data_IF_644639406891
#
_entry.id   IF_644639406891
#
_cell.length_a   1.000
_cell.length_b   1.000
_cell.length_c   1.000
_cell.angle_alpha   90.00
_cell.angle_beta   90.00
_cell.angle_gamma   90.00
#
_symmetry.space_group_name_H-M   'P 1'
#
loop_
_entity.id
_entity.type
_entity.pdbx_description
1 polymer ?
#
# COMPACT_ATOMS: atom_id res chain seq x y z
N UNK A 1 24.25 15.07 21.62
CA UNK A 1 24.65 14.09 21.48
C UNK A 1 25.41 14.32 19.98
N UNK A 2 26.88 13.87 19.85
CA UNK A 2 27.10 13.58 18.11
C UNK A 2 26.91 12.06 18.02
N UNK A 3 26.67 11.67 16.72
CA UNK A 3 26.70 10.64 15.82
C UNK A 3 26.78 10.76 14.46
N UNK A 4 27.12 9.83 13.99
CA UNK A 4 27.25 9.93 12.21
C UNK A 4 26.39 8.37 11.96
N UNK A 5 25.46 9.02 11.07
CA UNK A 5 24.27 7.76 10.49
C UNK A 5 25.04 6.79 9.73
N UNK A 6 24.91 5.34 10.03
CA UNK A 6 24.89 4.39 9.33
C UNK A 6 24.45 4.12 8.08
N UNK A 7 23.16 3.98 8.08
CA UNK A 7 22.22 3.44 7.36
C UNK A 7 20.63 3.54 7.68
N UNK A 8 19.97 3.61 6.83
CA UNK A 8 18.55 4.30 6.78
C UNK A 8 17.70 2.56 7.43
N UNK A 9 17.00 2.31 8.13
CA UNK A 9 15.90 1.41 8.96
C UNK A 9 14.44 1.41 8.46
N UNK A 10 14.08 0.30 8.27
CA UNK A 10 12.12 0.10 8.14
C UNK A 10 11.65 1.15 8.83
N UNK A 11 10.73 2.03 8.44
CA UNK A 11 10.16 3.17 8.82
C UNK A 11 11.00 4.23 8.61
N UNK A 12 12.26 4.26 8.00
CA UNK A 12 12.85 5.60 7.22
C UNK A 12 13.44 6.29 8.10
N UNK A 13 13.83 5.60 9.56
CA UNK A 13 14.56 6.15 10.23
C UNK A 13 16.23 5.88 10.27
N UNK A 14 16.90 7.02 10.27
CA UNK A 14 18.89 6.93 10.30
C UNK A 14 19.19 6.20 11.69
N UNK A 15 19.99 5.17 11.44
CA UNK A 15 20.59 4.49 12.77
C UNK A 15 21.92 4.69 12.84
N UNK A 16 22.64 5.01 13.95
CA UNK A 16 24.22 5.19 14.63
C UNK A 16 24.01 4.34 15.53
N UNK A 17 25.28 4.34 15.83
CA UNK A 17 25.80 3.66 16.95
C UNK A 17 26.33 4.80 17.96
N UNK A 18 25.82 4.37 19.24
CA UNK A 18 26.71 5.87 20.55
C UNK A 18 26.41 5.26 21.57
N UNK A 19 28.36 5.32 22.25
CA UNK A 19 27.94 4.84 23.94
C UNK A 19 27.20 3.40 24.00
N UNK A 20 27.59 2.60 22.92
CA UNK A 20 27.50 1.31 23.32
C UNK A 20 25.94 0.89 22.61
N UNK A 21 24.89 1.94 22.42
CA UNK A 21 23.78 1.74 21.91
C UNK A 21 23.17 1.83 20.64
N UNK A 22 22.11 2.05 20.05
CA UNK A 22 21.18 2.14 18.86
C UNK A 22 20.67 3.18 19.05
N UNK A 23 20.97 3.97 17.81
CA UNK A 23 20.19 5.48 18.12
C UNK A 23 19.18 5.57 16.55
N UNK A 24 17.85 5.54 16.91
CA UNK A 24 17.35 6.06 16.02
C UNK A 24 16.97 7.43 15.68
N UNK A 25 17.07 7.95 14.33
CA UNK A 25 17.73 9.87 14.25
C UNK A 25 16.63 9.93 13.05
N UNK A 26 14.69 10.38 13.68
CA UNK A 26 14.15 11.06 12.23
C UNK A 26 14.71 11.98 11.56
N UNK A 27 14.93 11.97 10.13
CA UNK A 27 15.32 12.60 8.96
C UNK A 27 16.50 12.49 8.96
N UNK A 28 17.55 11.55 9.69
CA UNK A 28 18.76 11.40 9.40
C UNK A 28 19.29 10.41 8.62
N UNK A 29 20.33 10.73 7.39
CA UNK A 29 20.80 9.87 6.52
C UNK A 29 22.17 9.43 6.42
N UNK A 30 22.51 8.23 5.75
CA UNK A 30 24.00 8.03 6.03
C UNK A 30 24.70 8.69 5.30
N UNK A 31 25.65 9.13 6.37
CA UNK A 31 26.61 9.84 6.15
C UNK A 31 26.91 11.17 6.76
N UNK A 32 25.34 11.41 6.99
CA UNK A 32 25.31 12.78 8.08
C UNK A 32 25.95 12.62 9.24
N UNK A 33 26.30 13.52 9.75
CA UNK A 33 27.13 14.01 11.17
C UNK A 33 26.36 14.59 12.01
N UNK A 34 25.69 14.26 12.29
CA UNK A 34 24.35 14.82 13.29
C UNK A 34 24.65 15.78 14.57
N UNK A 35 24.38 16.62 15.30
CA UNK A 35 24.10 16.52 16.95
C UNK A 35 22.48 16.44 16.69
N UNK A 36 22.61 15.46 18.14
CA UNK A 36 20.72 14.80 18.15
C UNK A 36 20.43 15.06 19.75
N UNK A 37 19.25 15.24 20.13
CA UNK A 37 18.67 15.74 21.18
C UNK A 37 17.95 13.73 21.19
N UNK A 38 18.33 13.07 22.14
CA UNK A 38 17.39 11.82 22.56
C UNK A 38 15.80 12.48 23.05
N UNK A 39 15.10 12.05 22.31
CA UNK A 39 13.79 11.71 22.64
C UNK A 39 12.88 11.07 23.29
N UNK A 40 13.25 9.91 23.81
CA UNK A 40 12.96 8.56 24.33
C UNK A 40 14.36 7.51 24.15
N UNK A 41 14.65 7.12 25.64
CA UNK A 41 15.57 6.13 26.10
C UNK A 41 14.66 4.69 26.33
N UNK A 42 15.06 3.40 25.52
CA UNK A 42 15.00 2.17 25.89
C UNK A 42 15.55 1.23 26.22
N UNK A 43 16.57 1.86 27.12
CA UNK A 43 17.75 0.93 27.75
C UNK A 43 18.74 0.39 26.12
N UNK A 44 18.09 -0.54 25.58
CA UNK A 44 19.22 -1.03 24.32
C UNK A 44 19.29 -0.35 23.18
N UNK A 45 18.14 0.97 23.35
CA UNK A 45 18.35 1.96 21.89
C UNK A 45 17.56 3.37 22.26
N UNK A 46 17.97 4.30 21.94
CA UNK A 46 17.11 5.35 21.92
C UNK A 46 16.70 5.78 20.79
N UNK A 47 15.53 6.88 20.82
CA UNK A 47 14.61 7.53 19.94
C UNK A 47 15.40 9.14 19.46
N UNK A 48 15.81 9.62 18.68
CA UNK A 48 16.33 10.84 18.67
C UNK A 48 15.87 11.64 17.76
N UNK A 49 15.96 13.37 17.48
CA UNK A 49 16.07 14.32 16.75
C UNK A 49 17.02 14.81 16.27
N UNK A 50 17.09 15.73 15.44
CA UNK A 50 17.98 16.34 14.32
C UNK A 50 18.39 17.73 15.42
N UNK A 51 19.38 18.26 16.22
CA UNK A 51 19.27 19.37 16.54
C UNK A 51 19.85 20.30 15.58
N UNK A 52 21.07 19.77 15.20
CA UNK A 52 22.10 20.26 14.06
C UNK A 52 22.80 19.60 13.38
N UNK A 53 23.36 19.77 11.83
CA UNK A 53 23.71 18.95 11.25
C UNK A 53 24.55 19.63 10.77
N UNK A 54 25.85 18.38 11.60
CA UNK A 54 27.25 18.72 11.17
C UNK A 54 28.20 18.91 10.17
N UNK A 55 27.52 17.46 9.25
CA UNK A 55 28.74 17.29 8.02
C UNK A 55 26.80 16.92 7.06
N UNK A 56 26.57 17.36 6.30
CA UNK A 56 25.40 16.69 5.16
C UNK A 56 26.15 15.88 4.21
N UNK A 57 25.59 14.24 4.30
CA UNK A 57 25.24 13.44 3.68
C UNK A 57 25.30 13.89 2.02
N UNK A 58 26.33 13.76 1.12
CA UNK A 58 26.35 14.08 -0.52
C UNK A 58 24.83 13.96 -1.16
N UNK A 59 23.86 12.31 -0.47
CA UNK A 59 22.82 12.05 -0.98
C UNK A 59 21.76 12.77 -0.54
N UNK A 60 21.90 13.76 0.41
CA UNK A 60 20.45 14.66 0.58
C UNK A 60 20.19 15.41 0.07
N UNK A 61 19.31 15.58 -0.32
CA UNK A 61 18.43 16.72 -1.56
C UNK A 61 17.35 17.64 -0.46
N UNK A 62 16.76 18.67 -1.40
CA UNK A 62 15.39 19.48 -0.71
C UNK A 62 14.19 18.48 -1.42
N UNK A 63 13.71 18.45 0.22
CA UNK A 63 12.12 18.14 -0.35
C UNK A 63 11.20 19.33 -0.33
N UNK A 64 10.53 18.53 -1.79
CA UNK A 64 9.75 19.83 -2.54
C UNK A 64 8.32 19.61 -1.58
N UNK A 65 8.19 19.03 -1.05
CA UNK A 65 6.71 19.38 0.14
C UNK A 65 6.47 20.29 0.98
N UNK A 66 5.77 21.45 1.19
CA UNK A 66 6.60 21.92 2.22
C UNK A 66 5.85 21.72 3.88
N UNK A 67 5.47 20.37 3.72
CA UNK A 67 4.64 19.89 5.21
C UNK A 67 5.61 18.54 4.83
N UNK A 68 6.92 18.59 4.36
CA UNK A 68 7.52 17.23 4.40
C UNK A 68 8.44 17.55 6.19
N UNK A 69 8.20 16.18 7.18
CA UNK A 69 8.69 16.62 8.46
C UNK A 69 7.52 16.71 9.28
N UNK A 70 6.33 16.91 8.86
CA UNK A 70 5.10 16.46 9.81
C UNK A 70 4.30 16.14 9.34
N UNK A 71 3.68 16.28 7.72
CA UNK A 71 2.88 15.32 7.52
C UNK A 71 3.54 13.95 7.51
N UNK A 72 2.89 12.70 8.00
CA UNK A 72 3.44 11.13 8.06
C UNK A 72 3.70 10.38 6.88
N UNK A 73 2.66 11.24 5.43
CA UNK A 73 2.84 10.09 4.26
C UNK A 73 4.02 9.90 3.69
N UNK A 74 5.41 10.59 3.80
CA UNK A 74 6.05 10.70 3.43
C UNK A 74 7.66 10.81 4.24
N UNK A 75 8.65 9.84 3.86
CA UNK A 75 9.83 10.15 5.00
C UNK A 75 10.70 10.27 4.56
N UNK A 76 10.93 9.99 3.20
CA UNK A 76 12.43 9.84 2.47
C UNK A 76 12.79 11.03 1.16
N UNK A 77 12.07 11.83 1.19
CA UNK A 77 12.19 13.66 0.01
C UNK A 77 13.07 14.02 -0.17
N UNK A 78 13.85 14.00 1.22
CA UNK A 78 15.01 14.68 1.38
C UNK A 78 16.34 14.05 1.19
N UNK A 79 16.13 12.58 0.93
CA UNK A 79 17.15 11.60 -0.12
C UNK A 79 17.09 11.30 -1.33
N UNK A 80 18.04 11.58 -2.73
CA UNK A 80 18.04 11.47 -3.75
C UNK A 80 17.49 10.03 -4.35
N UNK A 81 17.03 9.52 -5.12
CA UNK A 81 15.82 8.87 -5.68
C UNK A 81 16.77 7.53 -5.70
N UNK A 82 17.97 7.58 -6.59
CA UNK A 82 18.66 6.00 -6.23
C UNK A 82 19.32 5.38 -4.83
N UNK A 83 19.62 6.57 -3.88
CA UNK A 83 19.78 5.95 -2.73
C UNK A 83 18.44 5.24 -2.12
N UNK A 84 17.19 5.92 -2.16
CA UNK A 84 16.19 5.71 -1.41
C UNK A 84 16.15 3.93 -2.11
N UNK A 85 15.95 4.02 -3.63
CA UNK A 85 15.73 1.79 -3.92
C UNK A 85 16.79 1.40 -3.16
N UNK A 86 18.32 1.76 -3.34
CA UNK A 86 19.57 0.74 -2.54
C UNK A 86 18.95 0.84 -1.46
N UNK A 87 18.89 1.93 -0.59
CA UNK A 87 18.39 1.91 1.05
C UNK A 87 17.11 0.39 1.05
N UNK A 88 16.56 0.95 0.48
CA UNK A 88 15.19 -0.30 0.64
C UNK A 88 15.41 -1.98 -0.03
N UNK A 89 16.19 -1.97 -0.59
CA UNK A 89 16.70 -3.58 -1.18
C UNK A 89 17.49 -3.82 0.12
N UNK A 90 18.58 -2.63 0.86
CA UNK A 90 19.10 -3.20 2.07
C UNK A 90 18.03 -3.64 2.94
N UNK A 91 17.13 -2.96 3.17
CA UNK A 91 16.20 -3.38 4.67
C UNK A 91 15.67 -4.28 4.30
N UNK A 92 15.47 -4.82 2.73
CA UNK A 92 14.74 -6.42 2.54
C UNK A 92 15.39 -7.26 3.11
N UNK A 93 16.90 -7.43 2.46
CA UNK A 93 17.82 -8.28 2.78
C UNK A 93 18.09 -8.66 3.89
N UNK A 94 18.17 -7.01 5.06
CA UNK A 94 18.59 -7.24 6.36
C UNK A 94 17.59 -7.92 7.01
N UNK A 95 16.01 -8.35 6.35
CA UNK A 95 15.18 -8.16 7.42
C UNK A 95 14.86 -9.23 7.32
N UNK A 96 15.49 -10.37 5.83
CA UNK A 96 14.85 -11.45 5.52
C UNK A 96 16.04 -12.07 6.39
N UNK A 97 17.27 -11.71 6.62
CA UNK A 97 18.55 -12.21 7.58
C UNK A 97 17.96 -12.32 9.00
N UNK A 98 18.00 -11.40 8.83
CA UNK A 98 17.76 -11.19 10.57
C UNK A 98 16.63 -11.54 11.24
N UNK A 99 15.38 -11.61 10.67
CA UNK A 99 13.95 -11.83 10.63
C UNK A 99 13.63 -13.45 10.72
N UNK A 100 13.88 -13.65 9.07
CA UNK A 100 12.83 -14.57 8.40
C UNK A 100 14.52 -15.97 8.80
N UNK A 101 15.56 -15.38 9.16
CA UNK A 101 16.55 -16.28 8.88
C UNK A 101 16.59 -17.28 7.73
N UNK A 102 16.76 -15.99 6.42
CA UNK A 102 16.42 -16.69 5.33
C UNK A 102 17.73 -15.97 4.58
N UNK A 103 18.84 -16.66 4.72
CA UNK A 103 20.33 -16.23 3.83
C UNK A 103 20.95 -16.67 2.72
N UNK A 104 21.51 -15.76 1.75
CA UNK A 104 21.87 -16.30 0.28
C UNK A 104 20.60 -16.53 -0.47
N UNK A 105 19.59 -15.57 -0.24
CA UNK A 105 18.09 -15.41 -1.21
C UNK A 105 18.44 -14.62 -2.05
N UNK A 106 18.14 -15.12 -3.09
CA UNK A 106 18.15 -14.38 -4.32
C UNK A 106 16.84 -13.06 -4.34
N UNK A 107 17.73 -12.15 -4.11
CA UNK A 107 16.67 -10.71 -4.60
C UNK A 107 17.24 -9.93 -5.91
N UNK A 108 15.88 -10.42 -6.66
CA UNK A 108 16.42 -9.47 -8.03
C UNK A 108 16.37 -7.80 -8.14
N UNK A 109 16.74 -7.49 -8.81
CA UNK A 109 16.83 -5.38 -8.97
C UNK A 109 15.59 -5.17 -8.64
N UNK A 110 15.24 -4.29 -8.04
CA UNK A 110 13.97 -2.94 -7.06
C UNK A 110 13.69 -2.56 -8.94
N UNK A 111 12.48 -2.65 -8.99
CA UNK A 111 11.54 -1.99 -10.21
C UNK A 111 11.33 -0.97 -9.74
N UNK A 112 12.28 0.27 -10.47
CA UNK A 112 12.09 1.68 -9.83
C UNK A 112 10.66 2.21 -10.50
N UNK A 113 9.78 3.33 -10.01
CA UNK A 113 9.27 4.01 -10.41
C UNK A 113 9.75 4.87 -11.35
N UNK A 114 8.88 5.24 -12.56
CA UNK A 114 9.14 5.66 -13.64
C UNK A 114 9.10 7.60 -13.33
N UNK A 115 8.29 7.40 -12.08
CA UNK A 115 8.03 8.65 -11.59
C UNK A 115 7.76 8.74 -10.22
N UNK A 116 8.82 9.93 -9.15
CA UNK A 116 9.30 9.66 -8.29
C UNK A 116 8.60 10.95 -7.34
N UNK A 117 7.65 11.55 -8.04
CA UNK A 117 6.50 12.48 -7.64
C UNK A 117 5.24 12.13 -8.18
N UNK A 118 4.30 12.51 -8.12
CA UNK A 118 2.87 12.37 -9.31
C UNK A 118 1.98 11.07 -9.07
N UNK A 119 2.54 9.62 -9.16
CA UNK A 119 2.40 8.92 -8.96
C UNK A 119 1.25 7.96 -8.61
N UNK A 120 0.61 8.75 -6.98
CA UNK A 120 -0.30 8.35 -6.39
C UNK A 120 -1.73 8.41 -7.04
N UNK A 121 -2.56 7.55 -7.70
CA UNK A 121 -3.82 7.62 -8.00
C UNK A 121 -4.95 8.16 -6.91
N UNK A 122 -5.09 7.72 -5.50
CA UNK A 122 -5.70 7.74 -4.41
C UNK A 122 -5.26 8.24 -3.22
N UNK A 123 -6.06 8.95 -2.92
CA UNK A 123 -5.79 9.72 -1.51
C UNK A 123 -6.97 9.32 -0.75
N UNK A 124 -6.52 9.83 0.85
CA UNK A 124 -7.45 9.60 1.92
C UNK A 124 -7.24 10.95 2.72
N UNK A 125 -8.22 11.45 2.67
CA UNK A 125 -8.07 13.11 3.06
C UNK A 125 -8.91 12.92 4.50
N UNK A 126 -8.57 13.77 5.69
CA UNK A 126 -8.60 13.90 7.07
C UNK A 126 -9.55 14.70 6.55
N UNK A 127 -10.73 15.47 7.19
CA UNK A 127 -11.63 16.89 7.28
C UNK A 127 -12.05 17.13 9.11
N UNK A 128 -11.80 17.94 8.71
CA UNK A 128 -12.20 18.92 9.98
C UNK A 128 -13.08 20.37 10.06
N UNK A 129 -13.75 21.12 11.40
CA UNK A 129 -14.45 22.30 10.99
C UNK A 129 -13.69 23.20 11.93
N UNK A 130 -12.99 24.51 11.65
CA UNK A 130 -12.49 24.64 13.00
C UNK A 130 -12.91 26.29 12.34
N UNK A 131 -13.09 27.10 12.98
CA UNK A 131 -13.09 28.99 13.01
C UNK A 131 -13.76 28.77 12.15
N UNK A 132 -15.29 28.21 11.94
CA UNK A 132 -16.16 28.70 10.77
C UNK A 132 -16.08 28.04 9.36
N UNK A 133 -14.67 26.93 9.45
CA UNK A 133 -14.47 26.72 7.75
C UNK A 133 -13.72 25.17 7.81
N UNK A 134 -14.34 24.68 6.87
CA UNK A 134 -13.21 23.29 6.68
C UNK A 134 -12.06 23.00 6.42
N UNK A 135 -11.22 22.51 6.59
CA UNK A 135 -9.64 21.76 6.46
C UNK A 135 -9.60 20.88 5.99
N UNK A 136 -8.58 20.25 4.94
CA UNK A 136 -8.25 19.07 4.69
C UNK A 136 -6.97 18.95 4.45
N UNK A 137 -6.38 17.71 5.25
CA UNK A 137 -5.05 17.17 5.38
C UNK A 137 -4.83 15.85 5.48
N UNK A 138 -3.58 15.58 6.28
CA UNK A 138 -3.09 14.15 6.18
C UNK A 138 -3.29 14.43 7.89
N UNK A 139 -2.37 13.28 8.84
CA UNK A 139 -1.90 12.93 10.24
C UNK A 139 -0.60 13.16 10.56
N UNK A 140 -0.03 13.75 10.90
CA UNK A 140 1.34 13.74 11.70
C UNK A 140 1.65 11.99 11.80
N UNK A 141 2.71 11.58 11.69
CA UNK A 141 3.53 10.02 11.58
C UNK A 141 2.82 9.90 13.23
N UNK A 142 2.35 8.86 13.52
CA UNK A 142 2.34 8.27 14.73
C UNK A 142 1.49 8.78 15.65
N UNK A 143 0.58 9.95 15.13
CA UNK A 143 -0.29 11.06 16.13
C UNK A 143 -1.40 11.32 15.50
N UNK A 144 -1.94 11.78 16.11
CA UNK A 144 -3.57 12.30 15.43
C UNK A 144 -4.17 13.77 15.33
N UNK A 145 -2.41 14.69 15.54
CA UNK A 145 -2.52 15.55 15.04
C UNK A 145 -2.85 16.13 13.28
N UNK A 146 -3.53 16.64 12.94
CA UNK A 146 -3.63 16.92 11.49
C UNK A 146 -3.26 17.82 10.52
N UNK A 147 -2.14 17.72 9.97
CA UNK A 147 -1.59 18.63 8.79
C UNK A 147 -2.84 19.28 8.02
N UNK A 148 -2.56 20.38 7.78
CA UNK A 148 -3.39 21.20 6.65
C UNK A 148 -2.78 21.15 5.52
N UNK A 149 -3.23 20.52 4.45
CA UNK A 149 -2.19 20.17 2.79
C UNK A 149 -2.97 21.77 1.95
N UNK A 150 -2.68 22.14 1.20
CA UNK A 150 -3.14 22.41 -0.44
C UNK A 150 -3.14 21.60 -1.50
N UNK A 151 -1.99 20.74 -1.70
CA UNK A 151 -1.63 19.63 -2.20
C UNK A 151 -0.81 18.78 -1.85
N UNK A 152 -0.24 17.58 -2.30
CA UNK A 152 0.62 16.60 -2.17
C UNK A 152 0.83 16.34 -3.48
N UNK A 153 2.82 16.41 -3.58
CA UNK A 153 3.73 16.25 -4.45
C UNK A 153 3.72 14.79 -5.02
N UNK A 154 3.28 13.79 -4.25
CA UNK A 154 3.33 12.75 -4.32
C UNK A 154 1.99 11.92 -5.42
N UNK A 155 0.90 12.70 -4.76
CA UNK A 155 -0.37 13.03 -5.73
C UNK A 155 -0.43 13.32 -7.08
N UNK A 156 -1.08 12.29 -8.24
CA UNK A 156 -1.36 13.06 -9.76
C UNK A 156 -2.06 14.57 -9.48
N UNK A 157 -1.84 15.04 -10.78
CA UNK A 157 -2.52 15.99 -11.21
C UNK A 157 -3.76 16.35 -10.81
N UNK A 158 -4.89 15.38 -11.34
CA UNK A 158 -5.94 14.92 -11.21
C UNK A 158 -6.57 14.79 -9.82
N UNK A 159 -6.20 13.91 -8.81
CA UNK A 159 -5.71 14.50 -7.61
C UNK A 159 -5.30 15.74 -6.62
N UNK A 160 -4.87 16.37 -7.19
CA UNK A 160 -4.46 17.68 -6.58
C UNK A 160 -5.30 18.99 -7.21
N UNK A 161 -5.86 18.75 -8.12
CA UNK A 161 -6.67 19.66 -9.00
C UNK A 161 -8.07 19.56 -8.09
N UNK A 162 -8.54 18.18 -7.93
CA UNK A 162 -9.74 17.77 -7.00
C UNK A 162 -9.34 18.22 -5.40
N UNK A 163 -8.07 18.13 -5.31
CA UNK A 163 -7.43 18.82 -3.75
C UNK A 163 -8.09 20.64 -3.60
N UNK A 164 -7.35 21.32 -4.53
CA UNK A 164 -7.44 22.24 -4.80
C UNK A 164 -8.92 22.60 -4.89
N UNK A 165 -10.18 22.24 -5.62
CA UNK A 165 -11.13 22.74 -5.94
C UNK A 165 -12.40 22.19 -4.45
N UNK A 166 -11.95 21.39 -3.55
CA UNK A 166 -12.56 20.71 -3.48
C UNK A 166 -12.33 21.62 -1.44
N UNK A 167 -10.77 22.17 -1.75
CA UNK A 167 -10.64 22.79 -0.27
C UNK A 167 -11.18 23.95 -0.79
N UNK A 168 -11.81 24.62 -1.79
CA UNK A 168 -12.09 26.16 -2.66
C UNK A 168 -13.61 25.82 -1.85
N UNK A 169 -14.22 25.15 -2.17
CA UNK A 169 -15.44 24.58 -2.31
C UNK A 169 -15.84 24.53 -0.72
N UNK A 170 -15.07 24.19 0.06
CA UNK A 170 -15.58 23.45 0.91
C UNK A 170 -14.93 24.74 2.00
N UNK A 171 -14.30 25.43 1.80
CA UNK A 171 -13.78 27.12 2.14
C UNK A 171 -14.97 27.94 2.53
N UNK A 172 -15.75 27.76 1.37
CA UNK A 172 -17.15 28.98 1.24
C UNK A 172 -18.07 28.13 2.05
N UNK A 173 -18.36 26.83 2.34
CA UNK A 173 -19.60 26.47 3.19
C UNK A 173 -19.33 26.87 5.05
N UNK A 174 -20.35 27.93 5.26
CA UNK A 174 -20.43 28.51 6.81
C UNK A 174 -21.29 27.10 7.69
N UNK A 175 -21.90 26.20 7.02
CA UNK A 175 -22.21 24.92 8.08
C UNK A 175 -21.48 23.88 8.54
N UNK A 176 -21.85 23.54 9.41
CA UNK A 176 -21.26 21.83 10.01
C UNK A 176 -21.67 20.81 9.16
N UNK A 177 -21.43 20.08 9.03
CA UNK A 177 -21.92 18.91 7.93
C UNK A 177 -20.32 17.52 9.26
N UNK A 178 -21.51 16.19 9.11
CA UNK A 178 -20.62 14.98 10.34
C UNK A 178 -19.79 14.41 8.95
N UNK A 179 -19.07 15.25 8.46
CA UNK A 179 -17.90 14.76 6.96
C UNK A 179 -16.61 14.30 8.14
N UNK A 180 -16.28 13.08 8.12
CA UNK A 180 -14.90 12.45 9.18
C UNK A 180 -13.59 12.35 7.92
N UNK A 181 -13.61 12.12 6.32
CA UNK A 181 -12.58 12.01 5.38
C UNK A 181 -13.81 12.12 4.06
N UNK A 182 -12.49 11.93 3.47
CA UNK A 182 -13.02 12.31 2.20
C UNK A 182 -11.89 11.66 1.36
N UNK A 183 -12.41 10.31 0.21
CA UNK A 183 -11.36 9.54 -0.35
C UNK A 183 -11.32 10.16 -1.80
N UNK A 184 -10.40 10.39 -2.44
CA UNK A 184 -10.53 10.55 -3.95
C UNK A 184 -10.27 9.52 -4.61
N UNK A 185 -10.36 9.32 -5.81
CA UNK A 185 -9.66 7.95 -6.51
C UNK A 185 -9.62 8.63 -8.21
N UNK A 186 -8.64 8.82 -8.93
CA UNK A 186 -8.52 8.75 -10.21
C UNK A 186 -8.31 7.80 -11.40
N UNK A 187 -9.72 7.60 -12.23
CA UNK A 187 -9.46 6.34 -13.39
C UNK A 187 -8.42 6.67 -14.12
N UNK A 188 -7.29 8.05 -14.10
CA UNK A 188 -6.58 8.63 -14.84
C UNK A 188 -7.44 9.58 -16.19
N UNK A 189 -8.46 9.88 -15.85
CA UNK A 189 -8.98 11.31 -16.59
C UNK A 189 -9.85 12.20 -15.78
N UNK A 190 -9.85 11.66 -14.69
CA UNK A 190 -11.10 12.56 -13.54
C UNK A 190 -10.87 11.89 -12.58
N UNK A 191 -11.14 12.89 -11.73
CA UNK A 191 -11.28 12.16 -10.24
C UNK A 191 -12.60 11.66 -9.52
N UNK A 192 -12.51 11.11 -8.59
CA UNK A 192 -13.54 10.81 -8.41
C UNK A 192 -14.01 10.34 -6.80
N UNK A 193 -14.94 11.14 -5.70
CA UNK A 193 -15.01 11.94 -4.89
C UNK A 193 -16.12 10.70 -4.16
N UNK A 194 -15.44 10.53 -2.26
CA UNK A 194 -16.59 9.51 -1.56
C UNK A 194 -16.24 10.03 -0.40
N UNK A 195 -17.95 10.99 0.04
CA UNK A 195 -17.57 11.60 1.34
C UNK A 195 -17.75 10.63 2.35
N UNK A 196 -16.95 10.38 3.73
CA UNK A 196 -17.05 9.44 4.71
C UNK A 196 -17.35 10.11 6.25
N UNK A 197 -19.08 9.69 5.99
CA UNK A 197 -19.88 10.32 7.72
C UNK A 197 -18.40 9.83 9.07
N UNK A 198 -18.96 10.53 10.15
CA UNK A 198 -18.62 10.45 11.59
C UNK A 198 -18.80 9.36 11.64
N UNK A 199 -20.60 8.21 11.27
CA UNK A 199 -21.26 8.00 12.09
C UNK A 199 -22.13 7.24 10.73
N UNK A 200 -22.09 5.70 10.50
CA UNK A 200 -22.73 5.50 9.47
C UNK A 200 -24.20 5.35 9.76
N UNK A 201 -25.01 5.87 11.13
CA UNK A 201 -26.23 6.01 11.33
C UNK A 201 -26.83 7.80 10.17
N UNK A 202 -25.99 8.21 10.10
CA UNK A 202 -26.14 9.84 9.40
C UNK A 202 -25.70 10.17 7.77
N UNK A 203 -25.23 9.00 7.22
CA UNK A 203 -25.51 9.46 5.19
C UNK A 203 -26.26 10.69 4.99
N UNK A 204 -27.40 10.28 5.15
CA UNK A 204 -28.06 11.64 4.74
C UNK A 204 -28.19 12.91 4.54
N UNK A 205 -26.97 13.48 5.99
CA UNK A 205 -26.84 14.75 6.29
C UNK A 205 -25.42 15.48 5.39
N UNK A 206 -25.16 14.22 4.63
CA UNK A 206 -24.08 14.35 3.61
C UNK A 206 -24.57 14.20 2.19
N UNK A 207 -26.00 14.58 1.93
CA UNK A 207 -26.60 14.38 0.72
C UNK A 207 -26.68 16.12 0.21
N UNK A 208 -26.76 16.94 0.96
CA UNK A 208 -26.90 18.57 0.77
C UNK A 208 -25.16 18.73 0.38
N UNK A 209 -24.70 18.36 1.00
CA UNK A 209 -22.93 18.83 0.67
C UNK A 209 -22.47 18.06 -0.70
N UNK A 210 -22.93 16.52 -0.85
CA UNK A 210 -22.27 16.08 -2.15
C UNK A 210 -22.83 16.74 -3.42
N UNK A 211 -24.38 16.75 -3.03
CA UNK A 211 -24.52 17.89 -4.31
C UNK A 211 -24.51 19.62 -4.36
N UNK A 212 -23.90 19.85 -3.27
CA UNK A 212 -23.21 21.55 -3.48
C UNK A 212 -22.10 20.87 -4.02
N UNK A 213 -21.35 20.06 -3.73
CA UNK A 213 -19.89 19.42 -4.21
C UNK A 213 -19.70 19.36 -5.78
N UNK A 214 -21.08 18.49 -6.26
CA UNK A 214 -21.36 18.23 -7.66
C UNK A 214 -21.80 19.50 -8.15
N UNK A 215 -22.12 20.12 -8.09
CA UNK A 215 -23.05 21.42 -8.65
C UNK A 215 -21.35 22.19 -8.64
N UNK A 216 -20.77 22.52 -8.29
CA UNK A 216 -19.25 23.74 -7.20
C UNK A 216 -18.63 22.82 -8.34
N UNK A 217 -18.20 21.57 -8.57
CA UNK A 217 -16.82 21.33 -9.11
C UNK A 217 -17.47 20.50 -10.49
N UNK A 218 -16.79 20.80 -11.61
CA UNK A 218 -16.62 19.80 -12.87
C UNK A 218 -15.93 18.75 -12.37
N UNK A 219 -16.18 17.98 -11.68
CA UNK A 219 -15.18 16.63 -11.57
C UNK A 219 -16.28 15.54 -11.82
N UNK A 220 -15.68 13.95 -11.55
CA UNK A 220 -16.06 12.68 -11.53
C UNK A 220 -17.38 12.77 -10.98
N UNK A 221 -17.61 12.08 -10.45
CA UNK A 221 -18.65 11.10 -9.68
C UNK A 221 -18.08 11.25 -7.98
N UNK A 222 -19.70 12.49 -7.13
CA UNK A 222 -19.52 12.39 -5.74
C UNK A 222 -20.27 11.81 -5.39
N UNK A 223 -19.87 10.92 -4.10
CA UNK A 223 -21.03 9.81 -3.68
C UNK A 223 -20.47 10.25 -2.73
N UNK A 224 -21.31 9.35 -1.54
CA UNK A 224 -21.34 9.26 0.07
C UNK A 224 -21.20 7.73 0.60
N UNK A 225 -19.71 7.76 1.29
CA UNK A 225 -19.59 6.51 1.70
C UNK A 225 -20.26 5.49 2.46
N UNK A 226 -20.81 3.85 1.74
CA UNK A 226 -21.78 3.25 2.31
C UNK A 226 -22.89 3.58 2.14
N UNK A 227 -23.53 4.38 0.88
CA UNK A 227 -24.38 4.95 0.64
C UNK A 227 -24.88 5.73 -1.25
N UNK A 228 -25.38 4.92 -1.37
CA UNK A 228 -25.11 5.47 -3.22
C UNK A 228 -23.73 5.47 -3.92
N UNK A 229 -23.03 4.75 -3.55
CA UNK A 229 -21.63 5.17 -4.27
C UNK A 229 -21.72 4.71 -5.57
N UNK A 230 -21.42 5.28 -6.33
CA UNK A 230 -21.15 5.22 -7.95
C UNK A 230 -19.98 4.88 -8.27
N UNK A 231 -19.89 3.32 -9.08
CA UNK A 231 -18.68 2.84 -9.69
C UNK A 231 -17.95 3.75 -10.45
N UNK A 232 -16.18 3.93 -11.09
CA UNK A 232 -15.96 4.45 -12.16
C UNK A 232 -15.25 2.98 -12.81
N UNK A 233 -15.04 3.40 -14.09
CA UNK A 233 -14.14 2.23 -14.98
C UNK A 233 -12.57 2.55 -15.43
N UNK A 234 -11.46 1.95 -15.03
CA UNK A 234 -10.55 2.50 -15.33
C UNK A 234 -9.87 0.79 -16.41
N UNK A 235 -8.65 1.01 -17.05
CA UNK A 235 -8.37 0.01 -17.39
C UNK A 235 -6.77 -0.13 -17.16
N UNK A 236 -6.30 -1.57 -16.68
CA UNK A 236 -4.94 -1.87 -16.45
C UNK A 236 -4.17 -2.93 -16.92
N UNK A 237 -3.07 -2.89 -17.64
CA UNK A 237 -2.64 -3.98 -18.58
C UNK A 237 -3.80 -5.04 -19.53
N UNK A 238 -4.59 -3.94 -20.30
CA UNK A 238 -5.59 -4.19 -20.75
C UNK A 238 -6.76 -4.83 -20.74
N UNK A 239 -7.07 -5.07 -19.17
CA UNK A 239 -8.32 -4.93 -18.98
C UNK A 239 -9.46 -4.13 -18.12
N UNK A 240 -10.40 -4.26 -18.07
CA UNK A 240 -11.40 -3.22 -17.59
C UNK A 240 -11.48 -3.53 -15.85
N UNK A 241 -11.51 -2.50 -15.13
CA UNK A 241 -11.77 -2.84 -13.74
C UNK A 241 -12.74 -1.59 -13.20
N UNK A 242 -13.53 -2.10 -12.26
CA UNK A 242 -14.50 -1.40 -11.95
C UNK A 242 -14.59 -1.00 -10.40
N UNK A 243 -14.20 0.73 -9.64
CA UNK A 243 -13.95 0.50 -8.35
C UNK A 243 -15.02 1.38 -7.73
N UNK A 244 -14.65 1.69 -6.41
CA UNK A 244 -14.87 3.13 -6.38
C UNK A 244 -14.07 3.69 -4.98
N UNK A 245 -14.40 5.13 -5.03
CA UNK A 245 -13.39 5.50 -4.05
C UNK A 245 -12.70 4.96 -3.01
N UNK A 246 -14.53 4.38 -1.85
CA UNK A 246 -13.87 3.90 -0.90
C UNK A 246 -13.13 2.66 -1.17
N UNK A 247 -13.51 2.30 -2.20
CA UNK A 247 -12.83 0.80 -2.30
C UNK A 247 -10.77 0.55 -2.48
N UNK A 248 -10.11 -0.40 -2.31
CA UNK A 248 -9.11 -0.07 -2.29
C UNK A 248 -8.47 -0.66 -3.41
N UNK A 249 -7.51 0.24 -4.08
CA UNK A 249 -6.77 0.15 -5.17
C UNK A 249 -5.38 0.02 -5.27
N UNK A 250 -4.46 0.05 -5.81
CA UNK A 250 -3.27 0.19 -5.75
C UNK A 250 -2.70 1.20 -6.08
N UNK A 251 -1.66 1.95 -5.24
CA UNK A 251 -1.76 3.39 -6.02
C UNK A 251 -0.70 4.11 -6.69
N UNK A 252 -0.05 3.13 -7.41
CA UNK A 252 1.00 3.64 -8.49
C UNK A 252 0.95 2.63 -9.57
N UNK A 253 -0.11 3.01 -10.75
CA UNK A 253 -0.48 2.16 -11.66
C UNK A 253 0.67 1.45 -12.58
N UNK A 254 1.92 2.16 -12.71
CA UNK A 254 2.34 1.76 -13.44
C UNK A 254 3.52 0.72 -12.81
N UNK A 255 3.76 0.97 -11.52
CA UNK A 255 4.28 -0.45 -10.86
C UNK A 255 3.67 -1.47 -10.65
N UNK A 256 2.45 -1.27 -10.15
CA UNK A 256 1.07 -2.56 -10.42
C UNK A 256 1.30 -3.18 -11.55
N UNK A 257 1.23 -2.67 -12.76
CA UNK A 257 1.52 -3.06 -14.43
C UNK A 257 2.62 -4.20 -14.12
N UNK A 258 3.86 -3.97 -13.44
CA UNK A 258 5.21 -4.18 -13.89
C UNK A 258 4.73 -5.51 -12.75
N UNK A 259 4.35 -5.07 -11.04
CA UNK A 259 4.21 -5.93 -10.23
C UNK A 259 2.82 -7.09 -11.23
N UNK A 260 2.04 -7.25 -11.59
CA UNK A 260 0.76 -8.07 -12.09
C UNK A 260 1.78 -9.10 -12.81
N UNK A 261 2.63 -8.20 -14.43
CA UNK A 261 3.50 -8.83 -15.10
C UNK A 261 4.09 -9.85 -14.44
N UNK A 262 5.26 -9.41 -13.72
CA UNK A 262 5.99 -9.98 -12.79
C UNK A 262 5.27 -11.82 -11.66
N UNK A 263 4.13 -11.49 -11.94
CA UNK A 263 3.61 -12.50 -10.94
C UNK A 263 2.92 -13.65 -11.87
N UNK A 264 2.52 -12.94 -12.96
CA UNK A 264 1.58 -13.65 -14.39
C UNK A 264 2.84 -14.72 -14.93
N UNK A 265 4.14 -13.69 -14.87
CA UNK A 265 5.33 -14.74 -15.54
C UNK A 265 6.00 -15.58 -14.59
N UNK A 266 5.77 -15.43 -12.96
CA UNK A 266 6.29 -16.23 -12.36
C UNK A 266 5.72 -17.66 -11.65
N UNK A 267 4.13 -17.28 -12.13
CA UNK A 267 3.29 -18.26 -11.84
C UNK A 267 3.70 -19.33 -12.28
N UNK A 268 3.90 -19.32 -13.87
CA UNK A 268 4.48 -20.65 -15.33
C UNK A 268 3.28 -21.09 -15.18
N UNK A 269 1.70 -20.66 -15.49
CA UNK A 269 1.04 -21.47 -15.86
C UNK A 269 0.71 -22.03 -17.49
N UNK A 270 0.32 -22.96 -17.64
CA UNK A 270 0.21 -23.75 -18.91
C UNK A 270 -1.38 -24.01 -19.22
N UNK A 271 -2.49 -23.66 -18.55
CA UNK A 271 -3.50 -23.44 -18.78
C UNK A 271 -4.48 -24.57 -18.05
N UNK A 272 -3.90 -25.37 -17.47
CA UNK A 272 -4.27 -26.44 -16.86
C UNK A 272 -4.74 -26.70 -15.34
N UNK A 273 -4.09 -25.58 -14.66
CA UNK A 273 -4.12 -25.31 -13.11
C UNK A 273 -5.41 -24.37 -12.49
N UNK A 274 -5.47 -24.95 -11.65
CA UNK A 274 -6.34 -24.22 -10.66
C UNK A 274 -5.85 -23.49 -9.32
N UNK A 275 -6.16 -21.67 -9.36
CA UNK A 275 -5.49 -21.07 -9.05
C UNK A 275 -6.70 -20.40 -7.90
N UNK A 276 -5.60 -20.33 -6.39
CA UNK A 276 -6.40 -19.68 -5.47
C UNK A 276 -5.90 -18.32 -5.24
N UNK A 277 -6.51 -17.32 -5.08
CA UNK A 277 -5.99 -15.54 -4.66
C UNK A 277 -6.64 -15.49 -3.78
N UNK A 278 -6.00 -15.32 -2.98
CA UNK A 278 -6.25 -15.05 -1.13
C UNK A 278 -5.96 -13.35 -0.93
N UNK A 279 -7.00 -12.42 -0.91
CA UNK A 279 -7.03 -11.10 -0.69
C UNK A 279 -7.12 -10.46 -1.71
N UNK A 280 -8.00 -11.12 -2.42
CA UNK A 280 -7.99 -10.79 -3.87
C UNK A 280 -8.67 -8.91 -4.31
N UNK A 281 -9.38 -8.54 -3.53
CA UNK A 281 -9.95 -7.65 -3.73
C UNK A 281 -10.40 -7.41 -4.75
N UNK A 282 -10.42 -5.94 -5.99
CA UNK A 282 -11.35 -5.88 -6.95
C UNK A 282 -11.05 -7.05 -8.45
N UNK A 283 -9.75 -7.95 -7.35
CA UNK A 283 -9.69 -8.92 -8.64
C UNK A 283 -8.41 -8.81 -9.60
N UNK A 284 -7.44 -7.56 -9.05
CA UNK A 284 -6.53 -7.36 -9.37
C UNK A 284 -5.39 -8.31 -10.00
N UNK A 285 -5.18 -9.44 -9.81
CA UNK A 285 -4.07 -10.25 -9.59
C UNK A 285 -5.36 -11.27 -10.53
N UNK A 286 -6.17 -11.57 -9.49
CA UNK A 286 -7.07 -12.92 -10.38
C UNK A 286 -7.36 -13.05 -11.79
N UNK A 287 -8.18 -11.79 -11.98
CA UNK A 287 -8.52 -11.63 -13.85
C UNK A 287 -7.31 -11.76 -14.29
N UNK A 288 -5.87 -10.84 -14.22
CA UNK A 288 -4.84 -12.03 -14.98
C UNK A 288 -4.87 -13.08 -15.27
N UNK A 289 -4.28 -13.74 -14.09
CA UNK A 289 -4.31 -15.03 -13.91
C UNK A 289 -5.39 -15.98 -14.57
N UNK A 290 -6.60 -15.50 -14.85
CA UNK A 290 -7.55 -16.38 -15.42
C UNK A 290 -7.38 -16.15 -16.80
N UNK A 291 -6.61 -15.47 -17.40
CA UNK A 291 -6.23 -15.48 -19.09
C UNK A 291 -5.12 -16.11 -19.37
N UNK A 292 -4.53 -17.43 -18.23
CA UNK A 292 -3.61 -18.65 -18.20
C UNK A 292 -4.26 -19.63 -17.53
N UNK A 293 -4.81 -19.68 -16.71
CA UNK A 293 -5.57 -20.66 -15.67
C UNK A 293 -6.56 -21.69 -16.40
N UNK A 294 -6.42 -22.75 -15.79
CA UNK A 294 -8.26 -23.28 -15.94
C UNK A 294 -9.15 -22.84 -15.34
N UNK A 295 -8.74 -22.19 -13.72
CA UNK A 295 -9.75 -21.48 -13.35
C UNK A 295 -8.86 -21.12 -11.90
N UNK A 296 -9.95 -19.82 -11.74
CA UNK A 296 -9.01 -18.68 -10.52
C UNK A 296 -10.34 -18.86 -9.54
N UNK A 297 -10.11 -18.76 -8.16
CA UNK A 297 -11.00 -18.81 -7.10
C UNK A 297 -9.92 -17.46 -6.39
N UNK A 298 -11.02 -16.53 -6.79
CA UNK A 298 -10.47 -15.49 -5.85
C UNK A 298 -11.32 -15.03 -4.50
N UNK A 299 -10.53 -14.56 -3.62
CA UNK A 299 -11.51 -14.53 -2.05
C UNK A 299 -10.65 -13.28 -1.41
N UNK A 300 -11.81 -12.59 -0.79
CA UNK A 300 -12.06 -11.36 -0.24
C UNK A 300 -12.92 -11.16 0.65
N UNK A 301 -12.86 -10.41 2.44
CA UNK A 301 -13.61 -10.47 3.08
C UNK A 301 -14.30 -9.35 2.53
N UNK A 302 -13.99 -8.42 1.89
CA UNK A 302 -14.87 -7.25 1.01
C UNK A 302 -16.09 -7.95 -0.08
N UNK A 303 -17.43 -7.93 0.70
CA UNK A 303 -18.49 -8.07 -0.13
C UNK A 303 -18.25 -7.17 -1.65
N UNK A 304 -18.32 -6.17 -1.04
CA UNK A 304 -17.99 -4.87 -1.81
C UNK A 304 -16.78 -4.85 -3.12
N UNK A 305 -15.80 -4.88 -2.61
CA UNK A 305 -14.86 -5.23 -3.59
C UNK A 305 -14.91 -6.63 -4.46
N UNK A 306 -15.30 -7.70 -4.08
CA UNK A 306 -15.59 -9.18 -4.82
C UNK A 306 -17.09 -8.86 -6.08
N UNK A 307 -18.49 -7.74 -5.44
CA UNK A 307 -19.21 -7.28 -6.32
C UNK A 307 -18.27 -6.63 -7.28
N UNK A 308 -17.57 -5.49 -7.23
CA UNK A 308 -16.50 -5.42 -8.56
C UNK A 308 -15.77 -5.99 -9.13
N UNK A 309 -15.11 -6.56 -8.82
CA UNK A 309 -14.07 -8.18 -9.63
C UNK A 309 -14.99 -8.63 -10.34
N UNK A 310 -16.42 -8.94 -9.99
CA UNK A 310 -17.33 -10.15 -10.68
C UNK A 310 -17.92 -9.28 -11.71
N UNK A 311 -17.93 -7.80 -11.89
CA UNK A 311 -18.53 -6.67 -12.73
C UNK A 311 -17.34 -6.76 -13.44
N UNK A 312 -16.21 -7.02 -13.28
CA UNK A 312 -14.57 -6.96 -13.94
C UNK A 312 -14.74 -7.84 -14.93
N UNK A 313 -14.81 -9.39 -14.25
CA UNK A 313 -14.68 -10.31 -15.43
C UNK A 313 -16.07 -10.80 -16.44
N UNK A 314 -16.88 -9.66 -16.07
CA UNK A 314 -18.01 -9.97 -16.58
C UNK A 314 -18.34 -9.04 -17.91
N UNK A 315 -17.54 -7.63 -17.59
CA UNK A 315 -16.68 -6.39 -18.94
C UNK A 315 -15.71 -7.34 -19.73
N UNK A 316 -14.94 -7.99 -19.15
CA UNK A 316 -13.57 -8.80 -20.12
C UNK A 316 -14.17 -9.80 -20.62
N UNK A 317 -14.95 -10.49 -20.35
CA UNK A 317 -16.22 -12.04 -20.15
C UNK A 317 -14.69 -12.92 -20.27
N UNK A 318 -14.53 -12.58 -18.94
CA UNK A 318 -13.72 -13.53 -18.28
C UNK A 318 -14.75 -14.81 -17.17
N UNK A 319 -14.95 -16.15 -17.68
CA UNK A 319 -15.82 -17.00 -17.07
C UNK A 319 -15.22 -17.76 -16.44
N UNK A 320 -14.03 -18.27 -16.00
CA UNK A 320 -13.29 -19.27 -15.26
C UNK A 320 -12.71 -18.54 -14.39
N UNK A 321 -13.31 -17.70 -13.53
CA UNK A 321 -13.26 -16.91 -12.52
C UNK A 321 -14.41 -17.04 -11.65
N UNK A 322 -13.97 -17.42 -10.07
CA UNK A 322 -15.11 -17.66 -9.62
C UNK A 322 -14.36 -16.35 -8.16
N UNK A 323 -15.80 -15.44 -7.62
CA UNK A 323 -15.26 -14.50 -6.70
C UNK A 323 -15.97 -14.91 -5.33
N UNK A 324 -15.96 -14.71 -4.15
CA UNK A 324 -16.01 -15.50 -3.11
C UNK A 324 -15.80 -14.58 -1.61
N UNK A 325 -16.72 -13.91 -1.16
CA UNK A 325 -16.95 -12.84 0.28
C UNK A 325 -16.67 -13.41 0.90
N UNK A 326 -15.14 -14.22 1.33
CA UNK A 326 -15.24 -14.80 2.94
C UNK A 326 -13.81 -14.55 3.47
N UNK A 327 -13.75 -14.59 4.84
CA UNK A 327 -12.49 -14.44 4.81
C UNK A 327 -11.64 -15.25 4.88
N UNK A 328 -10.17 -15.28 4.47
CA UNK A 328 -9.13 -15.96 4.08
C UNK A 328 -8.83 -17.37 4.86
N UNK A 329 -9.19 -17.07 6.41
CA UNK A 329 -9.08 -18.08 7.14
C UNK A 329 -10.10 -18.92 7.28
N UNK A 330 -11.32 -18.26 6.90
CA UNK A 330 -12.27 -19.65 6.73
C UNK A 330 -12.26 -20.33 5.70
N UNK A 331 -12.41 -19.33 4.56
CA UNK A 331 -11.93 -20.03 3.12
C UNK A 331 -11.08 -21.37 3.19
N UNK A 332 -9.86 -21.06 3.43
CA UNK A 332 -9.16 -22.06 3.72
C UNK A 332 -9.70 -23.43 4.60
N UNK A 333 -10.15 -23.17 5.68
CA UNK A 333 -10.83 -24.28 6.54
C UNK A 333 -11.69 -24.54 5.80
N UNK A 334 -12.57 -24.42 5.20
CA UNK A 334 -13.37 -25.10 4.41
C UNK A 334 -12.90 -25.54 3.08
N UNK A 335 -11.77 -25.52 2.28
CA UNK A 335 -11.37 -26.04 1.29
C UNK A 335 -10.85 -27.03 2.09
N UNK A 336 -10.10 -27.33 2.81
CA UNK A 336 -9.20 -28.25 3.74
C UNK A 336 -10.50 -29.31 3.70
N UNK A 337 -11.82 -29.37 4.69
CA UNK A 337 -12.53 -30.22 4.67
C UNK A 337 -13.52 -30.33 3.52
N UNK A 338 -13.31 -30.09 2.30
CA UNK A 338 -14.22 -30.38 1.29
C UNK A 338 -12.65 -30.99 0.12
N UNK A 339 -11.34 -31.40 0.51
CA UNK A 339 -10.60 -31.40 -0.01
C UNK A 339 -9.91 -30.96 -1.17
N UNK A 340 -10.32 -29.77 -1.53
CA UNK A 340 -10.14 -28.88 -2.67
C UNK A 340 -8.62 -28.91 -2.89
N UNK A 341 -7.67 -29.08 -4.34
CA UNK A 341 -6.88 -28.68 -4.71
C UNK A 341 -6.67 -27.46 -5.62
N UNK A 342 -5.50 -26.95 -5.11
CA UNK A 342 -4.83 -25.80 -5.43
C UNK A 342 -3.52 -25.65 -6.16
N UNK A 343 -3.41 -25.34 -7.39
CA UNK A 343 -1.59 -26.23 -8.41
C UNK A 343 -0.93 -24.63 -7.72
N UNK A 344 -1.62 -23.46 -7.52
CA UNK A 344 -0.61 -22.12 -7.17
C UNK A 344 -1.83 -21.61 -5.96
N UNK A 345 -1.12 -20.85 -5.15
CA UNK A 345 -1.91 -19.91 -4.60
C UNK A 345 -1.48 -18.71 -4.36
N UNK A 346 -1.60 -17.30 -4.45
CA UNK A 346 -1.29 -16.04 -4.82
C UNK A 346 -1.86 -15.29 -3.18
N UNK A 347 -1.35 -14.78 -2.72
CA UNK A 347 -1.38 -13.89 -1.45
C UNK A 347 -1.30 -12.63 -1.30
N UNK A 348 -1.85 -11.46 -0.85
CA UNK A 348 -1.53 -10.24 -1.20
C UNK A 348 -2.41 -9.70 -0.05
N UNK A 349 -2.27 -10.19 1.55
CA UNK A 349 -2.37 -9.95 2.49
C UNK A 349 -2.35 -8.57 3.23
N UNK A 350 -3.17 -7.95 4.27
CA UNK A 350 -2.83 -6.39 5.15
C UNK A 350 -1.53 -6.24 5.48
N UNK A 351 -0.79 -5.66 5.99
CA UNK A 351 -0.01 -5.39 6.68
C UNK A 351 0.60 -6.03 7.93
N UNK A 352 -0.32 -6.79 8.55
CA UNK A 352 -0.18 -7.83 9.57
C UNK A 352 0.11 -8.90 8.73
N UNK A 353 0.07 -9.14 7.78
CA UNK A 353 0.43 -10.76 7.06
C UNK A 353 -0.10 -11.89 7.15
N UNK A 354 -0.51 -12.80 6.80
CA UNK A 354 -0.94 -14.28 6.28
C UNK A 354 -1.14 -14.93 7.69
N UNK A 355 -0.44 -14.89 8.65
CA UNK A 355 -0.08 -15.58 10.00
C UNK A 355 -0.77 -16.49 10.42
N UNK A 356 -2.48 -16.30 10.37
CA UNK A 356 -3.59 -17.18 10.35
C UNK A 356 -4.02 -18.21 9.53
N UNK A 357 -3.63 -17.96 8.22
CA UNK A 357 -3.64 -19.15 7.47
C UNK A 357 -2.48 -19.55 6.75
N UNK A 358 -1.27 -19.61 7.18
CA UNK A 358 0.33 -20.53 6.77
C UNK A 358 -0.40 -21.63 7.18
N UNK A 359 -0.52 -22.39 8.15
CA UNK A 359 -0.44 -23.85 8.38
C UNK A 359 -2.01 -24.11 7.55
N UNK A 360 -2.94 -24.17 7.20
CA UNK A 360 -3.87 -24.51 6.01
C UNK A 360 -3.25 -24.49 4.49
N UNK A 361 -2.86 -23.20 4.61
CA UNK A 361 -2.06 -23.27 3.15
C UNK A 361 -1.16 -24.47 2.96
N UNK A 362 -0.21 -24.53 3.92
CA UNK A 362 0.77 -25.93 3.92
C UNK A 362 -0.08 -27.47 3.49
N UNK A 363 -1.16 -27.50 4.41
CA UNK A 363 -2.07 -28.63 4.37
C UNK A 363 -3.06 -28.49 2.78
N UNK A 364 -3.57 -27.67 2.48
CA UNK A 364 -3.78 -27.33 1.06
C UNK A 364 -2.77 -28.06 -0.25
N UNK A 365 -1.18 -27.34 0.76
CA UNK A 365 -0.08 -28.37 -0.33
C UNK A 365 -0.18 -27.33 -1.63
N UNK A 366 -0.22 -26.41 -2.19
CA UNK A 366 0.08 -25.96 -3.54
C UNK A 366 1.52 -26.63 -3.85
N UNK A 367 1.56 -26.60 -5.25
CA UNK A 367 3.28 -27.12 -6.01
C UNK A 367 4.12 -25.51 -5.91
N UNK A 368 3.02 -24.19 -6.09
CA UNK A 368 3.55 -22.71 -5.81
C UNK A 368 3.00 -21.84 -5.04
N UNK A 369 3.52 -21.13 -4.30
CA UNK A 369 2.88 -19.55 -3.63
C UNK A 369 3.91 -18.54 -4.28
N UNK A 370 2.81 -17.52 -4.55
CA UNK A 370 3.22 -16.31 -4.71
C UNK A 370 2.72 -15.26 -3.93
N UNK A 371 3.45 -14.61 -2.77
CA UNK A 371 3.36 -14.03 -1.56
C UNK A 371 3.63 -12.68 -2.42
N UNK A 372 2.79 -11.19 -2.56
CA UNK A 372 2.85 -9.93 -2.61
C UNK A 372 2.77 -9.36 -1.10
N UNK A 373 3.75 -8.83 -0.90
CA UNK A 373 3.74 -7.78 0.27
C UNK A 373 4.32 -6.49 0.81
N UNK A 374 3.48 -5.72 1.64
CA UNK A 374 3.84 -4.11 1.10
C UNK A 374 4.55 -4.31 2.58
N UNK A 375 4.95 -5.28 3.37
CA UNK A 375 5.72 -4.91 4.95
C UNK A 375 6.55 -6.36 4.78
N UNK A 376 7.83 -5.67 4.64
CA UNK A 376 8.96 -6.83 4.89
C UNK A 376 9.43 -7.54 6.12
N UNK A 377 8.95 -7.19 7.15
CA UNK A 377 8.95 -7.38 8.34
C UNK A 377 7.91 -9.06 8.70
N UNK A 378 6.55 -8.76 8.59
CA UNK A 378 5.96 -9.65 8.36
C UNK A 378 6.08 -10.59 7.23
N UNK A 379 6.24 -9.79 6.20
CA UNK A 379 6.30 -11.14 5.36
C UNK A 379 8.15 -12.05 5.66
N UNK A 380 8.64 -11.48 5.98
CA UNK A 380 10.11 -12.41 6.30
C UNK A 380 9.71 -13.35 7.73
N UNK A 381 8.66 -13.06 8.47
CA UNK A 381 8.62 -14.20 9.47
C UNK A 381 7.27 -14.81 8.79
N UNK A 382 6.20 -14.67 7.49
CA UNK A 382 5.44 -15.39 7.42
C UNK A 382 6.38 -16.49 6.30
N UNK A 383 7.41 -15.95 5.67
CA UNK A 383 8.19 -16.70 5.25
C UNK A 383 9.37 -17.45 5.51
N UNK A 384 9.64 -17.03 6.40
CA UNK A 384 10.41 -18.65 7.93
C UNK A 384 9.21 -19.49 7.61
N UNK A 385 8.15 -19.27 8.40
CA UNK A 385 7.04 -20.19 8.43
C UNK A 385 7.03 -21.24 7.11
N UNK A 386 6.81 -20.49 6.45
CA UNK A 386 6.84 -21.37 5.38
C UNK A 386 7.96 -22.62 4.69
N UNK A 387 9.36 -21.49 4.82
CA UNK A 387 10.18 -22.92 4.69
C UNK A 387 10.39 -24.20 5.64
N UNK A 388 10.16 -23.36 6.82
CA UNK A 388 9.96 -24.65 8.43
C UNK A 388 9.00 -25.45 7.84
N UNK A 389 8.04 -25.28 7.13
CA UNK A 389 7.06 -26.11 6.22
C UNK A 389 7.22 -26.64 5.26
N UNK A 390 8.16 -27.18 4.47
CA UNK A 390 9.11 -27.60 3.20
C UNK A 390 8.11 -26.72 1.96
N UNK A 391 8.37 -25.49 1.86
CA UNK A 391 8.45 -24.41 1.14
C UNK A 391 9.61 -23.79 0.94
N UNK A 392 10.61 -23.95 -0.41
CA UNK A 392 11.52 -23.32 -0.57
C UNK A 392 11.42 -21.96 -1.03
N UNK A 393 12.14 -21.03 -0.47
CA UNK A 393 11.88 -19.23 -1.34
C UNK A 393 12.91 -19.72 -2.14
N UNK A 394 12.43 -19.28 -3.58
CA UNK A 394 13.06 -19.69 -4.79
C UNK A 394 13.41 -17.87 -5.26
N UNK A 395 12.97 -16.97 -5.21
CA UNK A 395 13.59 -15.64 -5.48
C UNK A 395 12.51 -14.70 -5.05
N UNK A 396 12.73 -13.39 -5.00
CA UNK A 396 12.06 -12.15 -4.38
C UNK A 396 12.55 -11.36 -5.08
N UNK A 397 11.61 -9.99 -5.39
CA UNK A 397 11.95 -8.71 -6.29
C UNK A 397 10.97 -7.78 -5.51
N UNK A 398 11.76 -6.84 -5.22
CA UNK A 398 11.50 -5.50 -4.48
C UNK A 398 10.49 -4.72 -5.79
N UNK A 399 9.31 -3.57 -5.52
CA UNK A 399 9.38 -2.71 -6.23
C UNK A 399 8.93 -1.40 -5.25
N UNK A 400 8.76 -0.46 -6.32
CA UNK A 400 8.97 1.09 -5.77
C UNK A 400 7.91 1.21 -5.53
N UNK A 401 6.68 0.91 -5.37
CA UNK A 401 5.23 0.82 -5.55
C UNK A 401 5.11 2.47 -4.74
N UNK A 402 6.02 2.94 -3.51
CA UNK A 402 5.34 4.33 -3.32
C UNK A 402 6.91 4.87 -3.08
N UNK A 403 7.61 5.84 -4.10
CA UNK A 403 8.51 6.33 -3.86
C UNK A 403 8.19 7.31 -2.26
N UNK A 404 9.16 8.24 -2.55
CA UNK A 404 9.25 9.04 -1.41
C UNK A 404 8.81 8.58 0.56
N UNK A 405 8.39 7.12 0.51
CA UNK A 405 7.89 6.73 1.59
C UNK A 405 9.10 5.24 1.97
N UNK A 406 9.08 5.27 3.05
CA UNK A 406 9.82 4.02 3.49
C UNK A 406 9.35 2.34 3.06
N UNK A 407 7.73 2.16 2.20
CA UNK A 407 7.44 1.74 1.95
C UNK A 407 8.26 0.24 0.96
N UNK A 408 8.23 -0.64 1.33
CA UNK A 408 8.78 -1.83 0.17
C UNK A 408 7.65 -3.09 -0.19
N UNK A 409 7.41 -2.43 -1.42
CA UNK A 409 6.13 -3.94 -2.29
C UNK A 409 7.45 -4.75 -2.20
N UNK A 410 7.01 -6.34 -2.30
CA UNK A 410 7.60 -6.99 -2.77
C UNK A 410 6.95 -8.55 -2.96
N UNK A 411 7.11 -9.27 -4.23
CA UNK A 411 7.00 -10.48 -4.79
C UNK A 411 7.83 -11.55 -3.89
N UNK A 412 6.76 -12.47 -3.84
CA UNK A 412 8.26 -14.01 -3.17
C UNK A 412 7.44 -15.35 -3.94
N UNK A 413 8.52 -16.01 -4.76
CA UNK A 413 8.54 -17.01 -4.86
C UNK A 413 8.77 -18.29 -4.70
N UNK A 414 7.76 -18.98 -4.20
CA UNK A 414 7.92 -20.22 -2.97
C UNK A 414 7.31 -21.72 -4.13
N UNK A 415 8.26 -22.85 -4.11
CA UNK A 415 8.46 -24.02 -4.42
C UNK A 415 7.83 -25.28 -3.20
N UNK A 416 7.21 -25.91 -3.44
CA UNK A 416 7.04 -27.23 -2.30
C UNK A 416 8.49 -28.02 -2.86
N UNK A 417 9.02 -28.49 -1.47
CA UNK A 417 10.20 -29.55 -1.35
C UNK A 417 9.34 -30.51 -1.53
N UNK A 418 9.58 -31.42 -2.92
CA UNK A 418 9.02 -32.98 -3.40
C UNK A 418 9.63 -33.81 -2.14
#
# INVERSE_FOLDING_TARGET
MRVEIEKLTFGGAGMARANGKVVFVKGGLPGDVLKVKITKDKGSYAEAIIEEILRTSPERTQAPCPVFGECGGCQLQHLKYPSQLAAKVSILRETLERIGGLRGIEIEPIFPSLEEYSYRNRVTLSTWFQKGRYHLGFHEEGSRKRVPIEGCPIASSIINEAIFRLTKCLSSINAHYPLARIHIASDGKTAHISLVPFSEKDPKKLNTLRDHIKKSLEIGNVSVAGYHEEDFEFTQSGLKFYSTPSVFIQSNREINERLVETLVEWSDLKGHERVLDLYCGIGNFSLHIAKRAREVVGVDVSAKAIKLAKKSAEADQIRNVIFDPTPAELFVEESLKRDDKFDLVVLDPPREGAKGILKGLVELSPEKIIYVSCDPPTLARDLKTLTEFGYKLIKIRPFDMFPQTYHIESVALLSRLI
#
